data_IF_909292336187
#
_entry.id   IF_909292336187
#
_cell.length_a   1.000
_cell.length_b   1.000
_cell.length_c   1.000
_cell.angle_alpha   90.00
_cell.angle_beta   90.00
_cell.angle_gamma   90.00
#
_symmetry.space_group_name_H-M   'P 1'
#
loop_
_entity.id
_entity.type
_entity.pdbx_description
1 polymer ?
#
# COMPACT_ATOMS: atom_id res chain seq x y z
N UNK A 1 47.85 18.81 14.67
CA UNK A 1 46.79 17.81 15.76
C UNK A 1 46.25 18.85 16.77
N UNK A 2 45.94 20.30 16.25
CA UNK A 2 45.40 20.96 17.66
C UNK A 2 43.80 21.83 17.19
N UNK A 3 43.92 22.25 15.51
CA UNK A 3 43.00 23.04 15.10
C UNK A 3 41.65 22.24 14.43
N UNK A 4 42.02 21.09 14.12
CA UNK A 4 40.68 20.33 14.26
C UNK A 4 39.95 19.69 14.60
N UNK A 5 40.53 19.42 16.18
CA UNK A 5 39.36 19.76 17.16
C UNK A 5 38.12 20.82 17.79
N UNK A 6 38.37 21.77 16.75
CA UNK A 6 37.65 22.94 17.54
C UNK A 6 36.71 23.25 16.33
N UNK A 7 36.46 22.07 14.89
CA UNK A 7 35.47 22.37 14.12
C UNK A 7 34.47 20.96 14.17
N UNK A 8 34.44 20.61 15.42
CA UNK A 8 33.26 19.45 15.84
C UNK A 8 32.43 19.94 16.55
N UNK A 9 32.43 20.77 16.86
CA UNK A 9 31.24 21.45 18.27
C UNK A 9 30.16 22.37 17.77
N UNK A 10 29.97 22.14 16.55
CA UNK A 10 28.37 23.06 16.18
C UNK A 10 27.81 22.21 15.44
N UNK A 11 27.78 20.80 15.23
CA UNK A 11 26.71 20.17 14.63
C UNK A 11 25.46 19.81 15.35
N UNK A 12 24.96 20.51 16.61
CA UNK A 12 23.94 19.91 17.58
C UNK A 12 22.87 20.65 17.39
N UNK A 13 22.19 21.31 16.54
CA UNK A 13 21.35 21.68 16.34
C UNK A 13 19.91 21.15 15.08
N UNK A 14 20.32 20.08 14.51
CA UNK A 14 19.27 19.32 13.46
C UNK A 14 18.48 18.29 15.02
N UNK A 15 17.59 18.94 15.61
CA UNK A 15 16.05 18.64 15.68
C UNK A 15 15.28 17.17 15.40
N UNK A 16 15.66 16.24 15.86
CA UNK A 16 14.69 14.85 15.95
C UNK A 16 13.57 15.38 16.29
N UNK A 17 12.52 15.54 15.40
CA UNK A 17 11.30 15.30 15.82
C UNK A 17 10.57 14.25 15.90
N UNK A 18 10.65 12.98 16.84
CA UNK A 18 10.33 11.71 16.97
C UNK A 18 8.31 12.07 17.13
N UNK A 19 7.60 11.81 16.11
CA UNK A 19 6.09 11.88 16.48
C UNK A 19 6.14 10.42 17.65
N UNK A 20 5.60 10.64 18.53
CA UNK A 20 4.90 9.47 19.02
C UNK A 20 3.64 9.67 19.01
N UNK A 21 3.06 8.74 18.32
CA UNK A 21 1.45 8.41 17.98
C UNK A 21 1.55 7.64 19.43
N UNK A 22 1.04 8.13 20.44
CA UNK A 22 0.93 7.07 21.35
C UNK A 22 -1.14 6.32 20.82
N UNK A 23 -0.69 5.64 20.19
CA UNK A 23 -2.09 4.42 20.22
C UNK A 23 -2.49 4.29 21.90
N UNK A 24 -3.97 4.92 22.13
CA UNK A 24 -4.19 4.57 23.48
C UNK A 24 -5.04 2.72 23.79
N UNK A 25 -3.51 2.48 24.40
CA UNK A 25 -3.92 0.72 24.83
C UNK A 25 -4.94 1.41 25.74
N UNK A 26 -6.37 0.96 25.62
CA UNK A 26 -7.65 1.04 26.85
C UNK A 26 -7.76 -0.76 26.89
N UNK A 27 -6.87 -1.14 28.13
CA UNK A 27 -7.57 -2.19 28.37
C UNK A 27 -8.67 -1.84 29.85
N UNK A 28 -9.73 -2.06 29.51
CA UNK A 28 -10.32 -2.71 30.43
C UNK A 28 -12.08 -2.77 30.10
N UNK A 29 -12.72 -3.79 30.72
CA UNK A 29 -14.20 -4.01 30.82
C UNK A 29 -14.64 -4.91 30.14
N UNK A 30 -14.71 -6.40 30.52
CA UNK A 30 -15.92 -7.39 30.30
C UNK A 30 -17.31 -7.18 30.75
N UNK A 31 -18.27 -6.06 30.12
CA UNK A 31 -19.68 -6.20 30.76
C UNK A 31 -20.46 -6.99 29.29
N UNK A 32 -21.37 -8.05 29.27
CA UNK A 32 -22.40 -8.39 29.31
C UNK A 32 -22.72 -7.91 27.85
N UNK A 33 -23.22 -9.12 27.35
CA UNK A 33 -24.41 -9.11 26.19
C UNK A 33 -25.40 -8.14 25.88
N UNK A 34 -25.47 -7.39 25.03
CA UNK A 34 -26.88 -7.28 24.18
C UNK A 34 -27.05 -7.62 22.47
N UNK A 35 -27.53 -8.14 21.98
CA UNK A 35 -27.84 -9.10 20.81
C UNK A 35 -28.19 -7.89 20.05
N UNK A 36 -28.32 -6.60 19.56
CA UNK A 36 -28.57 -5.78 18.56
C UNK A 36 -28.81 -5.79 17.23
N UNK A 37 -29.82 -5.97 16.59
CA UNK A 37 -29.75 -6.11 15.18
C UNK A 37 -28.86 -4.92 14.19
N UNK A 38 -28.39 -5.16 13.54
CA UNK A 38 -27.74 -4.34 12.44
C UNK A 38 -28.87 -4.00 11.52
N UNK A 39 -29.34 -2.32 11.52
CA UNK A 39 -30.24 -1.79 11.06
C UNK A 39 -29.01 -1.11 10.06
N UNK A 40 -29.45 -1.35 8.58
CA UNK A 40 -28.47 -0.65 7.42
C UNK A 40 -27.71 -0.09 7.58
N UNK A 41 -26.05 -0.29 7.43
CA UNK A 41 -25.36 0.97 7.53
C UNK A 41 -25.11 0.96 5.76
N UNK A 42 -25.20 2.42 5.50
CA UNK A 42 -25.02 3.35 4.62
C UNK A 42 -23.92 2.50 3.30
N UNK A 43 -24.43 1.90 2.34
CA UNK A 43 -23.55 1.50 1.53
C UNK A 43 -22.15 2.06 1.10
N UNK A 44 -20.99 1.86 1.91
CA UNK A 44 -19.54 2.29 1.25
C UNK A 44 -19.88 1.25 0.14
N UNK A 45 -19.58 1.64 -1.32
CA UNK A 45 -19.99 1.09 -2.37
C UNK A 45 -18.23 0.04 -2.18
N UNK A 46 -18.66 -1.28 -2.71
CA UNK A 46 -17.36 -2.08 -2.85
C UNK A 46 -16.64 -1.64 -4.04
N UNK A 47 -15.59 -0.83 -3.71
CA UNK A 47 -14.79 -0.65 -4.85
C UNK A 47 -14.36 -1.82 -5.25
N UNK A 48 -14.64 -3.02 -6.27
CA UNK A 48 -14.44 -3.74 -6.52
C UNK A 48 -13.07 -3.82 -7.52
N UNK A 49 -12.05 -4.24 -7.12
CA UNK A 49 -11.05 -4.47 -8.36
C UNK A 49 -11.43 -5.18 -9.41
N UNK A 50 -12.28 -5.40 -9.64
CA UNK A 50 -12.96 -6.91 -10.92
C UNK A 50 -13.52 -5.51 -12.04
N UNK A 51 -13.29 -4.51 -11.87
CA UNK A 51 -13.91 -3.51 -13.06
C UNK A 51 -12.20 -2.79 -13.22
N UNK A 52 -11.01 -3.39 -12.64
CA UNK A 52 -9.74 -2.32 -13.03
C UNK A 52 -9.14 -3.26 -14.20
N UNK A 53 -8.89 -2.38 -15.34
CA UNK A 53 -7.99 -3.36 -16.48
C UNK A 53 -6.60 -3.20 -16.02
N UNK A 54 -5.94 -4.76 -15.69
CA UNK A 54 -4.43 -4.60 -15.97
C UNK A 54 -3.74 -4.78 -17.16
N UNK A 55 -3.02 -3.90 -17.40
CA UNK A 55 -2.03 -3.84 -18.32
C UNK A 55 -1.16 -4.18 -18.55
N UNK A 56 -0.15 -4.99 -19.22
CA UNK A 56 1.45 -5.53 -19.13
C UNK A 56 2.26 -4.80 -19.93
N UNK A 57 2.11 -4.18 -20.80
CA UNK A 57 3.05 -2.89 -21.45
C UNK A 57 2.03 -1.91 -22.32
N UNK A 58 2.84 -1.12 -22.68
CA UNK A 58 2.62 0.31 -22.34
C UNK A 58 1.72 0.41 -23.81
N UNK A 59 2.12 -0.30 -24.98
CA UNK A 59 1.62 -0.35 -26.28
C UNK A 59 0.14 -0.68 -25.94
N UNK A 60 -0.58 -1.22 -25.10
CA UNK A 60 -2.12 -1.38 -24.66
C UNK A 60 -2.70 -0.07 -24.46
N UNK A 61 -2.02 0.78 -24.31
CA UNK A 61 -2.56 2.59 -24.16
C UNK A 61 -2.14 3.34 -25.73
N UNK A 62 -1.58 2.84 -26.76
CA UNK A 62 -1.93 3.34 -28.36
C UNK A 62 -3.70 3.78 -28.64
N UNK A 63 -3.47 4.67 -28.58
CA UNK A 63 -4.85 5.53 -29.22
C UNK A 63 -5.99 5.64 -28.40
N UNK A 64 -5.67 5.13 -26.95
CA UNK A 64 -6.21 5.62 -25.64
C UNK A 64 -6.03 7.01 -25.16
N UNK A 65 -6.62 8.36 -25.11
CA UNK A 65 -6.09 8.89 -24.39
C UNK A 65 -6.33 8.59 -23.09
N UNK A 66 -5.76 9.07 -22.54
CA UNK A 66 -5.81 8.90 -20.14
C UNK A 66 -5.47 10.03 -19.58
N UNK A 67 -5.41 9.91 -18.35
CA UNK A 67 -5.33 10.50 -17.44
C UNK A 67 -4.34 9.95 -15.97
N UNK A 68 -2.83 10.09 -16.01
CA UNK A 68 -2.22 9.34 -14.85
C UNK A 68 -2.73 10.18 -13.39
N UNK A 69 -3.54 8.80 -12.63
CA UNK A 69 -3.58 9.33 -11.47
C UNK A 69 -2.63 9.02 -10.12
N UNK A 70 -1.57 8.45 -10.41
CA UNK A 70 -0.38 8.26 -10.10
C UNK A 70 -0.28 7.13 -9.79
N UNK A 71 1.30 6.73 -8.95
CA UNK A 71 1.43 4.81 -8.64
C UNK A 71 0.84 4.52 -7.39
N UNK A 72 0.56 2.80 -8.07
CA UNK A 72 -0.37 2.27 -7.13
C UNK A 72 0.56 1.10 -6.65
N UNK A 73 0.53 0.28 -5.54
CA UNK A 73 1.50 -0.54 -5.48
C UNK A 73 0.68 -1.91 -4.36
N UNK A 74 0.85 -2.79 -4.57
CA UNK A 74 0.63 -4.13 -3.67
C UNK A 74 1.55 -5.60 -3.46
N UNK A 75 1.42 -6.13 -2.24
CA UNK A 75 2.25 -6.70 -1.68
C UNK A 75 1.78 -8.36 -1.58
N UNK A 76 2.22 -9.04 -1.47
CA UNK A 76 2.00 -10.23 -1.04
C UNK A 76 3.11 -10.96 -0.30
N UNK A 77 2.57 -11.10 1.57
CA UNK A 77 3.23 -11.52 2.65
C UNK A 77 3.63 -12.77 2.91
N UNK A 78 4.33 -13.38 2.78
CA UNK A 78 4.51 -14.43 3.87
C UNK A 78 5.25 -14.14 5.09
N UNK A 79 4.18 -14.70 6.12
CA UNK A 79 4.85 -14.80 7.16
C UNK A 79 6.09 -15.18 8.15
N UNK A 80 5.81 -16.57 7.39
CA UNK A 80 6.76 -17.16 7.68
C UNK A 80 6.66 -18.60 7.36
N UNK A 81 8.22 -19.48 7.36
CA UNK A 81 8.16 -20.61 6.64
C UNK A 81 6.80 -21.52 6.16
N UNK A 82 6.43 -21.53 7.00
CA UNK A 82 4.97 -22.76 6.97
C UNK A 82 4.05 -22.16 6.14
N UNK A 83 4.03 -21.14 6.43
CA UNK A 83 2.70 -20.24 5.10
C UNK A 83 3.04 -20.39 3.84
N UNK A 84 1.54 -20.32 3.59
CA UNK A 84 1.48 -20.63 2.03
C UNK A 84 2.59 -19.79 0.88
N UNK A 85 3.23 -20.30 0.06
CA UNK A 85 4.44 -19.80 -0.42
C UNK A 85 3.73 -18.23 -1.45
N UNK A 86 4.47 -17.46 -1.96
CA UNK A 86 4.39 -16.09 -2.12
C UNK A 86 3.41 -16.38 -3.44
N UNK A 87 2.20 -15.56 -3.48
CA UNK A 87 1.38 -15.27 -4.58
C UNK A 87 1.37 -14.06 -5.52
N UNK A 88 2.16 -14.00 -6.27
CA UNK A 88 1.90 -12.73 -7.34
C UNK A 88 0.63 -12.06 -7.88
N UNK A 89 -0.04 -13.24 -7.83
CA UNK A 89 -1.77 -12.96 -8.29
C UNK A 89 -2.32 -12.06 -7.14
N UNK A 90 -1.62 -12.21 -5.85
CA UNK A 90 -2.35 -11.55 -5.15
C UNK A 90 -1.84 -10.37 -4.78
N UNK A 91 -0.44 -10.01 -5.04
CA UNK A 91 0.30 -8.97 -5.33
C UNK A 91 -0.69 -7.64 -6.29
N UNK A 92 -0.81 -8.62 -7.42
CA UNK A 92 -1.55 -7.65 -8.26
C UNK A 92 -2.81 -7.67 -8.07
N UNK A 93 -3.38 -8.30 -7.47
CA UNK A 93 -4.97 -8.08 -7.56
C UNK A 93 -5.18 -6.91 -5.94
N UNK A 94 -4.17 -6.99 -4.99
CA UNK A 94 -3.21 -6.10 -3.88
C UNK A 94 -3.65 -4.42 -4.76
N UNK A 95 -2.46 -4.00 -5.95
CA UNK A 95 -2.22 -3.19 -6.42
C UNK A 95 -3.40 -2.72 -7.27
N UNK A 96 -4.39 -3.64 -7.91
CA UNK A 96 -5.69 -3.14 -8.62
C UNK A 96 -6.60 -3.10 -7.57
N UNK A 97 -6.58 -3.64 -6.46
CA UNK A 97 -7.76 -2.77 -5.43
C UNK A 97 -7.19 -1.59 -5.05
N UNK A 98 -6.02 -0.82 -4.84
CA UNK A 98 -5.30 0.36 -4.38
C UNK A 98 -5.33 1.44 -5.78
N UNK A 99 -5.96 1.00 -7.07
CA UNK A 99 -6.18 1.68 -8.20
C UNK A 99 -7.83 1.97 -8.12
N UNK A 100 -8.17 1.28 -7.51
CA UNK A 100 -9.42 0.89 -7.67
C UNK A 100 -10.23 2.54 -6.35
N UNK A 101 -9.44 2.13 -5.54
CA UNK A 101 -9.88 3.40 -4.24
C UNK A 101 -9.40 4.80 -4.94
N UNK A 102 -8.38 4.31 -5.50
CA UNK A 102 -8.37 6.55 -7.17
C UNK A 102 -9.63 6.05 -7.90
N UNK A 103 -10.15 5.58 -8.25
CA UNK A 103 -10.99 5.61 -9.14
C UNK A 103 -10.14 5.75 -10.81
N UNK A 104 -9.40 4.59 -10.84
CA UNK A 104 -8.60 4.51 -12.10
C UNK A 104 -9.62 3.76 -12.68
N UNK A 105 -9.54 3.33 -14.12
CA UNK A 105 -10.00 2.26 -14.90
C UNK A 105 -8.91 1.42 -15.54
N UNK A 106 -7.66 1.13 -15.46
CA UNK A 106 -6.83 0.33 -15.45
C UNK A 106 -5.58 0.88 -15.19
N UNK A 107 -4.84 0.02 -14.95
CA UNK A 107 -3.29 -0.30 -14.36
C UNK A 107 -2.25 -0.88 -15.24
N UNK A 108 -1.11 0.35 -15.82
CA UNK A 108 0.18 -0.09 -16.27
C UNK A 108 1.11 -0.85 -15.24
N UNK A 109 0.93 -2.37 -15.06
CA UNK A 109 2.13 -2.98 -14.67
C UNK A 109 3.98 -2.61 -14.61
N UNK A 110 4.21 -2.00 -14.14
CA UNK A 110 5.69 -1.76 -14.65
C UNK A 110 6.62 -2.76 -14.04
N UNK A 111 6.74 -3.33 -12.36
CA UNK A 111 7.33 -4.64 -12.23
C UNK A 111 7.07 -5.62 -11.16
N UNK A 112 7.21 -6.30 -10.86
CA UNK A 112 6.99 -7.25 -9.54
C UNK A 112 8.20 -7.92 -9.28
N UNK A 113 8.67 -7.42 -7.37
CA UNK A 113 9.87 -7.93 -6.95
C UNK A 113 9.46 -8.33 -5.72
N UNK A 114 10.66 -9.53 -5.63
CA UNK A 114 10.15 -10.60 -4.44
C UNK A 114 11.44 -10.23 -3.61
N UNK A 115 11.52 -9.62 -2.62
CA UNK A 115 12.39 -9.27 -1.58
C UNK A 115 12.09 -9.65 -0.17
N UNK A 116 12.95 -9.63 0.60
CA UNK A 116 12.91 -9.77 1.74
C UNK A 116 12.45 -8.50 2.87
N UNK A 117 11.29 -8.44 3.59
CA UNK A 117 10.56 -7.03 4.12
C UNK A 117 10.44 -7.41 5.60
N UNK A 118 10.59 -6.24 6.48
CA UNK A 118 10.71 -6.33 8.10
C UNK A 118 9.14 -7.12 8.15
N UNK A 119 8.70 -8.10 8.65
CA UNK A 119 7.29 -8.32 9.38
C UNK A 119 6.68 -9.41 8.39
N UNK A 120 7.91 -9.76 7.41
CA UNK A 120 8.07 -11.18 6.63
C UNK A 120 8.94 -11.92 5.87
N UNK A 121 8.77 -13.16 6.42
CA UNK A 121 9.56 -14.09 5.48
C UNK A 121 10.11 -13.88 4.30
N UNK A 122 9.25 -13.32 3.43
CA UNK A 122 9.11 -13.06 2.37
C UNK A 122 7.99 -12.35 1.18
N UNK A 123 8.13 -11.07 0.88
CA UNK A 123 7.35 -10.59 0.13
C UNK A 123 7.50 -10.07 -0.99
N UNK A 124 6.50 -10.31 -2.00
CA UNK A 124 6.09 -10.04 -3.50
C UNK A 124 5.62 -8.45 -4.04
N UNK A 125 6.05 -7.66 -3.89
CA UNK A 125 5.62 -6.22 -4.71
C UNK A 125 5.92 -6.20 -5.91
N UNK A 126 4.17 -5.67 -6.44
CA UNK A 126 4.11 -5.21 -7.59
C UNK A 126 3.56 -3.43 -7.51
N UNK A 127 4.37 -2.90 -8.57
CA UNK A 127 3.88 -1.58 -8.52
C UNK A 127 3.32 -1.41 -10.14
N UNK A 128 2.65 -0.14 -10.29
CA UNK A 128 1.92 -0.04 -11.69
C UNK A 128 1.36 1.61 -11.84
N UNK A 129 1.43 2.15 -12.81
CA UNK A 129 0.62 3.67 -12.60
C UNK A 129 -0.85 3.42 -12.88
N UNK A 130 -1.67 4.10 -12.08
CA UNK A 130 -2.89 4.33 -12.28
C UNK A 130 -3.58 4.53 -13.36
N UNK A 131 -4.06 4.64 -14.34
CA UNK A 131 -4.82 5.97 -15.54
C UNK A 131 -6.74 5.70 -15.20
N UNK A 132 -6.93 6.57 -15.69
CA UNK A 132 -8.20 6.78 -16.36
C UNK A 132 -8.18 7.29 -17.29
N UNK A 133 -9.06 6.23 -18.08
CA UNK A 133 -9.37 6.73 -19.58
C UNK A 133 -9.56 7.51 -19.74
N UNK A 134 -9.61 8.20 -20.49
CA UNK A 134 -10.87 9.34 -21.14
C UNK A 134 -11.25 9.15 -22.68
N UNK A 135 -12.87 9.45 -22.68
CA UNK A 135 -13.13 9.29 -23.67
C UNK A 135 -13.23 11.05 -24.78
#
# INVERSE_FOLDING_TARGET
MRLFLLALATFALAGCGINQYTSPSMNKGFSSMKLSKPLPVETEEDVSAENIKLMNSPEELLGMPFRDLGIVSGESCRKNAKSPPINLDSAKNSMLTQAAYIAADAVLLHQCQTKSAPGCYQATVCEGSALKIVE
#
